data_IF_018854397506
#
_entry.id   IF_018854397506
#
_cell.length_a   1.000
_cell.length_b   1.000
_cell.length_c   1.000
_cell.angle_alpha   90.00
_cell.angle_beta   90.00
_cell.angle_gamma   90.00
#
_symmetry.space_group_name_H-M   'P 1'
#
loop_
_entity.id
_entity.type
_entity.pdbx_description
1 polymer ?
#
# COMPACT_ATOMS: atom_id res chain seq x y z
N UNK A 1 -11.68 2.82 -5.33
CA UNK A 1 -10.76 2.72 -6.73
C UNK A 1 -11.40 1.72 -7.51
N UNK A 2 -12.06 2.06 -9.07
CA UNK A 2 -12.34 1.20 -10.03
C UNK A 2 -12.04 0.72 -10.79
N UNK A 3 -10.26 0.74 -10.50
CA UNK A 3 -9.08 0.12 -12.05
C UNK A 3 -8.72 -1.08 -10.86
N UNK A 4 -8.58 -2.78 -11.40
CA UNK A 4 -7.82 -3.53 -10.97
C UNK A 4 -6.20 -3.08 -10.31
N UNK A 5 -5.96 -3.74 -9.60
CA UNK A 5 -4.45 -3.18 -9.18
C UNK A 5 -3.83 -3.66 -10.69
N UNK A 6 -3.76 -4.81 -10.64
CA UNK A 6 -2.87 -5.32 -11.69
C UNK A 6 -2.83 -4.48 -13.57
N UNK A 7 -3.93 -4.07 -13.76
CA UNK A 7 -4.40 -2.97 -15.10
C UNK A 7 -3.60 -1.53 -14.20
N UNK A 8 -3.69 -0.87 -13.09
CA UNK A 8 -2.95 0.01 -12.85
C UNK A 8 -1.52 -0.16 -12.54
N UNK A 9 -1.12 -1.45 -12.40
CA UNK A 9 0.68 -1.48 -12.41
C UNK A 9 0.90 -1.78 -14.02
N UNK A 10 0.71 -2.20 -14.87
CA UNK A 10 0.51 -2.27 -16.80
C UNK A 10 0.31 -1.14 -16.90
N UNK A 11 -0.17 0.11 -16.35
CA UNK A 11 -0.70 1.06 -16.82
C UNK A 11 1.05 2.49 -16.67
N UNK A 12 1.15 1.79 -15.34
CA UNK A 12 2.26 2.73 -15.02
C UNK A 12 3.82 2.17 -14.88
N UNK A 13 3.96 0.61 -15.33
CA UNK A 13 5.19 0.71 -16.17
C UNK A 13 5.17 0.88 -17.65
N UNK A 14 3.87 1.01 -18.48
CA UNK A 14 3.96 1.76 -19.75
C UNK A 14 4.36 3.12 -19.46
N UNK A 15 3.88 3.65 -18.48
CA UNK A 15 3.82 4.96 -18.66
C UNK A 15 5.69 5.61 -18.27
N UNK A 16 6.37 5.59 -16.92
CA UNK A 16 7.36 4.94 -16.50
C UNK A 16 8.76 4.34 -17.13
N UNK A 17 8.54 3.35 -17.02
CA UNK A 17 9.74 2.23 -17.96
C UNK A 17 9.97 2.52 -19.70
N UNK A 18 8.64 2.36 -20.02
CA UNK A 18 8.72 2.67 -21.48
C UNK A 18 8.27 4.04 -22.10
N UNK A 19 7.34 4.58 -21.54
CA UNK A 19 7.34 5.89 -21.89
C UNK A 19 8.24 7.19 -21.93
N UNK A 20 8.91 7.06 -20.34
CA UNK A 20 10.13 8.37 -20.06
C UNK A 20 11.38 7.35 -20.07
N UNK A 21 11.55 6.16 -20.10
CA UNK A 21 12.33 5.43 -19.98
C UNK A 21 13.43 6.15 -18.78
N UNK A 22 13.03 6.36 -17.63
CA UNK A 22 13.37 6.73 -16.31
C UNK A 22 13.66 5.80 -14.85
N UNK A 23 13.21 4.29 -15.36
CA UNK A 23 13.04 3.43 -14.41
C UNK A 23 12.99 1.84 -15.21
N UNK A 24 14.48 1.00 -15.03
CA UNK A 24 14.30 -0.33 -15.49
C UNK A 24 13.17 -1.03 -15.35
N UNK A 25 12.21 -1.37 -16.64
CA UNK A 25 10.99 -2.39 -16.45
C UNK A 25 11.63 -3.63 -15.98
N UNK A 26 12.76 -4.18 -15.68
CA UNK A 26 12.95 -5.34 -14.91
C UNK A 26 14.64 -5.71 -14.88
N UNK A 27 15.38 -6.51 -13.93
CA UNK A 27 16.50 -6.63 -14.01
C UNK A 27 16.93 -6.71 -12.34
N UNK A 28 17.80 -7.86 -11.97
CA UNK A 28 18.26 -8.32 -10.09
C UNK A 28 19.21 -7.14 -10.23
N UNK A 29 19.12 -5.60 -10.43
CA UNK A 29 20.24 -5.17 -10.04
C UNK A 29 19.81 -3.61 -9.78
N UNK A 30 19.84 -3.25 -8.35
CA UNK A 30 19.95 -1.38 -7.97
C UNK A 30 18.19 -1.58 -7.06
N UNK A 31 18.11 -0.61 -6.30
CA UNK A 31 17.33 -0.03 -5.23
C UNK A 31 15.87 0.32 -6.68
N UNK A 32 16.44 1.04 -7.67
CA UNK A 32 15.16 1.23 -8.75
C UNK A 32 14.30 0.27 -9.03
N UNK A 33 14.62 -0.91 -9.17
CA UNK A 33 14.05 -2.11 -9.74
C UNK A 33 12.59 -1.87 -8.53
N UNK A 34 12.87 -1.86 -7.21
CA UNK A 34 11.97 -1.80 -6.29
C UNK A 34 10.91 -0.99 -6.38
N UNK A 35 11.31 -0.18 -6.95
CA UNK A 35 10.27 1.36 -7.03
C UNK A 35 8.92 1.30 -7.51
N UNK A 36 9.10 0.81 -8.66
CA UNK A 36 7.62 0.20 -9.71
C UNK A 36 6.87 -0.46 -8.67
N UNK A 37 7.17 -1.59 -8.56
CA UNK A 37 6.32 -2.69 -7.27
C UNK A 37 6.09 -2.11 -6.52
N UNK A 38 6.83 -1.13 -5.39
CA UNK A 38 6.39 -0.92 -4.26
C UNK A 38 5.12 0.21 -4.50
N UNK A 39 5.28 1.01 -6.14
CA UNK A 39 4.09 2.43 -6.23
C UNK A 39 2.85 1.58 -6.34
N UNK A 40 3.24 0.88 -7.49
CA UNK A 40 1.70 -0.40 -7.89
C UNK A 40 1.24 -1.32 -7.03
N UNK A 41 1.67 -1.71 -5.65
CA UNK A 41 1.08 -2.14 -5.06
C UNK A 41 0.84 -1.28 -3.92
N UNK A 42 1.12 0.20 -3.84
CA UNK A 42 1.37 0.79 -2.71
C UNK A 42 0.50 2.36 -2.84
N UNK A 43 -0.12 2.06 -4.11
CA UNK A 43 -1.04 3.32 -4.75
C UNK A 43 -2.41 2.55 -4.13
N UNK A 44 -2.94 1.65 -4.44
CA UNK A 44 -3.77 0.84 -4.08
C UNK A 44 -4.50 0.83 -2.12
N UNK A 45 -3.60 0.87 -1.78
CA UNK A 45 -3.38 0.30 -0.19
C UNK A 45 -3.55 1.89 0.42
N UNK A 46 -2.71 3.36 0.00
CA UNK A 46 -2.39 4.41 0.26
C UNK A 46 -4.34 5.05 -0.01
N UNK A 47 -4.67 4.49 -1.54
CA UNK A 47 -6.19 5.18 -1.79
C UNK A 47 -7.14 5.08 -0.67
N UNK A 48 -7.00 3.79 -0.07
CA UNK A 48 -8.38 3.29 0.86
C UNK A 48 -7.34 3.90 2.10
N UNK A 49 -6.41 3.90 2.84
CA UNK A 49 -5.96 4.53 3.91
C UNK A 49 -6.47 6.27 3.90
N UNK A 50 -6.11 6.65 2.76
CA UNK A 50 -6.25 8.03 2.54
C UNK A 50 -8.01 8.51 2.70
N UNK A 51 -8.90 7.47 1.60
CA UNK A 51 -10.65 7.38 1.77
C UNK A 51 -10.76 7.32 3.76
N UNK A 52 -10.30 6.37 4.35
CA UNK A 52 -10.50 5.86 5.86
C UNK A 52 -10.17 7.16 6.49
N UNK A 53 -8.41 7.84 6.70
CA UNK A 53 -8.39 9.25 6.93
C UNK A 53 -8.98 10.01 7.14
N UNK A 54 -9.95 10.47 5.80
CA UNK A 54 -10.36 11.61 5.46
C UNK A 54 -12.25 11.42 6.04
N UNK A 55 -12.46 10.00 6.15
CA UNK A 55 -13.87 9.36 6.89
C UNK A 55 -13.17 10.17 8.72
N UNK A 56 -12.43 9.79 8.76
CA UNK A 56 -12.35 9.96 10.37
C UNK A 56 -11.67 11.23 10.99
N UNK A 57 -11.26 11.99 10.12
CA UNK A 57 -10.91 13.35 10.25
C UNK A 57 -12.37 14.25 10.13
N UNK A 58 -13.22 13.70 9.28
CA UNK A 58 -14.54 14.49 9.55
C UNK A 58 -15.35 14.03 10.45
N UNK A 59 -15.52 12.93 10.59
CA UNK A 59 -15.86 12.58 12.08
C UNK A 59 -15.81 13.36 13.34
N UNK A 60 -14.26 13.11 13.58
CA UNK A 60 -13.50 13.91 14.66
C UNK A 60 -13.69 15.15 14.91
N UNK A 61 -13.84 16.26 13.30
CA UNK A 61 -14.11 17.32 13.82
C UNK A 61 -15.47 18.12 14.06
N UNK A 62 -16.28 17.26 13.72
CA UNK A 62 -17.80 17.43 14.06
C UNK A 62 -17.92 17.35 15.85
N UNK A 63 -17.22 16.76 16.30
CA UNK A 63 -17.51 16.89 18.09
C UNK A 63 -17.28 17.51 19.01
N UNK A 64 -17.91 17.51 20.19
CA UNK A 64 -17.84 18.69 20.79
C UNK A 64 -16.81 19.28 21.72
N UNK A 65 -15.96 17.93 21.61
CA UNK A 65 -14.53 18.63 22.51
C UNK A 65 -13.66 19.78 21.48
N UNK A 66 -13.83 19.17 19.93
CA UNK A 66 -13.45 20.26 18.92
C UNK A 66 -13.60 21.41 19.09
N UNK A 67 -15.11 21.93 19.14
CA UNK A 67 -15.53 23.19 19.37
C UNK A 67 -15.21 23.76 20.52
N UNK A 68 -15.53 22.88 21.46
CA UNK A 68 -14.77 23.22 22.77
C UNK A 68 -13.41 23.88 22.55
N UNK A 69 -12.40 23.08 21.63
CA UNK A 69 -11.65 23.50 21.80
C UNK A 69 -11.00 25.20 20.74
N UNK A 70 -12.00 25.20 20.11
CA UNK A 70 -11.91 26.64 19.33
C UNK A 70 -12.80 27.96 19.84
N UNK A 71 -13.40 26.81 20.98
CA UNK A 71 -13.82 28.27 22.28
C UNK A 71 -12.87 28.54 23.01
N UNK A 72 -12.27 27.93 23.28
CA UNK A 72 -10.70 28.04 24.03
C UNK A 72 -9.80 29.04 23.42
N UNK A 73 -10.04 29.57 21.95
CA UNK A 73 -8.83 30.41 21.42
C UNK A 73 -7.92 29.49 20.42
N UNK A 74 -7.83 28.49 20.77
CA UNK A 74 -6.70 27.20 19.86
C UNK A 74 -6.56 27.56 18.55
N UNK A 75 -5.44 28.26 17.86
CA UNK A 75 -5.27 28.06 16.73
C UNK A 75 -5.93 26.61 15.59
N UNK A 76 -6.49 27.24 14.51
CA UNK A 76 -6.86 25.62 13.34
C UNK A 76 -5.64 24.83 13.08
N UNK A 77 -4.78 25.21 13.37
CA UNK A 77 -3.40 24.09 13.26
C UNK A 77 -3.13 23.24 14.44
N UNK A 78 -3.31 23.97 15.64
CA UNK A 78 -3.23 23.26 16.72
C UNK A 78 -4.24 22.08 17.40
N UNK A 79 -5.59 23.17 16.68
CA UNK A 79 -7.03 21.89 16.82
C UNK A 79 -6.54 20.81 16.10
N UNK A 80 -6.66 20.68 14.86
CA UNK A 80 -6.03 19.61 13.82
C UNK A 80 -5.01 18.87 14.25
N UNK A 81 -3.79 19.40 14.60
CA UNK A 81 -2.34 18.25 14.48
C UNK A 81 -2.76 17.89 15.88
N UNK A 82 -3.07 18.18 17.14
CA UNK A 82 -2.92 18.24 17.99
C UNK A 82 -4.38 17.38 18.72
N UNK A 83 -5.05 17.58 18.02
CA UNK A 83 -6.62 16.53 18.69
C UNK A 83 -7.33 15.68 17.65
N UNK A 84 -7.81 16.59 16.39
CA UNK A 84 -8.02 15.79 15.60
C UNK A 84 -7.47 14.36 14.65
N UNK A 85 -6.21 14.86 14.12
CA UNK A 85 -5.21 14.20 13.96
C UNK A 85 -5.39 12.68 14.83
N UNK A 86 -4.75 13.23 16.02
CA UNK A 86 -4.62 11.65 17.32
C UNK A 86 -5.46 11.16 17.32
N UNK A 87 -6.63 11.75 17.10
CA UNK A 87 -8.15 10.68 17.63
C UNK A 87 -8.51 10.01 16.32
N UNK A 88 -8.21 10.98 15.25
CA UNK A 88 -8.59 10.38 13.68
C UNK A 88 -8.02 9.13 13.34
N UNK A 89 -6.27 9.24 13.91
CA UNK A 89 -5.74 7.57 13.48
C UNK A 89 -6.29 6.53 14.43
N UNK A 90 -6.94 6.72 15.69
CA UNK A 90 -7.47 5.40 16.11
C UNK A 90 -7.55 4.38 14.90
N UNK A 91 -8.96 4.52 14.08
CA UNK A 91 -9.47 3.37 13.06
C UNK A 91 -8.53 3.23 11.85
N UNK A 92 -7.14 4.68 11.82
CA UNK A 92 -6.82 4.71 10.45
C UNK A 92 -5.56 3.44 10.76
N UNK A 93 -4.96 3.28 12.08
CA UNK A 93 -3.75 2.63 12.04
C UNK A 93 -4.14 1.20 11.98
N UNK A 94 -5.54 0.53 12.20
CA UNK A 94 -6.22 -0.63 12.51
C UNK A 94 -6.34 -1.17 10.47
N UNK A 95 -6.58 -0.04 9.80
CA UNK A 95 -6.45 0.10 8.22
C UNK A 95 -5.00 -0.38 8.02
N UNK A 96 -3.94 0.33 8.33
CA UNK A 96 -2.84 0.19 8.09
C UNK A 96 -2.42 -1.43 8.42
N UNK A 97 -2.52 -1.49 9.53
CA UNK A 97 -2.08 -3.22 9.63
C UNK A 97 -3.01 -4.17 9.02
N UNK A 98 -4.22 -4.02 8.54
CA UNK A 98 -4.66 -5.07 7.40
C UNK A 98 -4.22 -5.08 6.06
N UNK A 99 -4.17 -3.72 5.87
CA UNK A 99 -3.25 -3.37 4.53
C UNK A 99 -2.20 -3.84 4.26
N UNK A 100 -1.32 -4.19 5.22
CA UNK A 100 -0.02 -4.15 5.37
C UNK A 100 0.01 -5.57 5.16
N UNK A 101 -0.97 -6.23 5.83
CA UNK A 101 -1.42 -8.08 5.56
C UNK A 101 -1.57 -8.55 4.41
N UNK A 102 -2.27 -7.27 3.87
CA UNK A 102 -2.74 -7.25 1.90
C UNK A 102 -1.77 -7.49 1.28
N UNK A 103 -1.08 -6.72 1.69
CA UNK A 103 0.10 -6.44 0.54
C UNK A 103 1.09 -7.51 0.58
N UNK A 104 1.27 -8.09 2.33
CA UNK A 104 2.14 -9.62 1.67
C UNK A 104 1.62 -10.47 1.32
N UNK A 105 0.08 -10.40 1.51
CA UNK A 105 -0.46 -11.57 0.55
C UNK A 105 -0.48 -11.46 -0.91
N UNK A 106 -0.45 -9.80 -1.49
CA UNK A 106 -0.87 -9.52 -2.56
C UNK A 106 0.45 -9.38 -3.46
N UNK A 107 1.90 -9.68 -2.32
CA UNK A 107 3.09 -10.38 -3.28
C UNK A 107 2.97 -11.19 -4.22
N UNK A 108 2.20 -12.17 -4.03
CA UNK A 108 1.98 -13.10 -5.05
C UNK A 108 1.91 -12.67 -6.32
N UNK A 109 0.94 -11.57 -6.56
CA UNK A 109 0.51 -11.38 -7.97
C UNK A 109 1.10 -10.62 -8.41
N UNK A 110 2.27 -9.82 -7.69
CA UNK A 110 3.40 -8.71 -7.76
C UNK A 110 4.41 -10.16 -8.31
N UNK A 111 4.82 -11.15 -7.53
CA UNK A 111 5.60 -12.04 -7.91
C UNK A 111 5.61 -12.49 -9.27
N UNK A 112 4.33 -12.91 -9.98
CA UNK A 112 4.35 -13.35 -10.77
C UNK A 112 4.44 -12.52 -11.84
N UNK A 113 4.24 -11.35 -11.67
CA UNK A 113 4.32 -9.78 -12.22
C UNK A 113 6.01 -9.41 -12.84
N UNK A 114 6.49 -9.34 -11.57
CA UNK A 114 7.52 -8.51 -11.99
C UNK A 114 8.71 -10.00 -11.74
N UNK A 115 8.49 -11.49 -11.71
CA UNK A 115 9.76 -12.34 -11.28
C UNK A 115 10.56 -12.38 -10.77
N UNK A 116 10.00 -12.03 -9.56
CA UNK A 116 10.53 -11.67 -8.27
C UNK A 116 10.01 -13.22 -7.25
N UNK A 117 10.93 -13.99 -7.24
CA UNK A 117 10.19 -15.34 -6.38
C UNK A 117 10.25 -15.23 -4.66
N UNK A 118 9.21 -15.23 -4.00
CA UNK A 118 9.42 -15.02 -2.60
C UNK A 118 8.33 -15.89 -2.34
N UNK A 119 7.06 -15.78 -2.26
CA UNK A 119 6.09 -16.96 -1.74
C UNK A 119 5.94 -18.23 -3.06
N UNK A 120 6.35 -17.80 -4.22
CA UNK A 120 6.47 -18.97 -5.12
C UNK A 120 7.63 -19.86 -4.79
N UNK A 121 8.67 -19.22 -4.60
CA UNK A 121 9.83 -20.51 -3.67
C UNK A 121 9.42 -21.60 -2.72
N UNK A 122 8.47 -20.78 -1.67
CA UNK A 122 8.07 -21.48 -0.66
C UNK A 122 7.24 -22.26 -0.70
N UNK A 123 6.15 -22.30 -2.25
CA UNK A 123 5.44 -22.83 -2.48
C UNK A 123 5.75 -24.14 -3.41
N UNK A 124 6.72 -23.62 -4.01
CA UNK A 124 7.35 -25.00 -4.89
C UNK A 124 8.22 -25.60 -3.95
N UNK A 125 9.40 -25.46 -3.02
CA UNK A 125 9.98 -25.84 -2.04
C UNK A 125 8.91 -27.17 -1.30
N UNK A 126 7.46 -26.66 -0.42
CA UNK A 126 6.76 -27.45 0.20
C UNK A 126 6.47 -28.58 -0.97
N UNK A 127 5.64 -27.93 -2.27
CA UNK A 127 5.45 -29.36 -3.08
C UNK A 127 6.41 -29.88 -3.30
N UNK A 128 7.73 -29.41 -3.29
CA UNK A 128 8.86 -30.68 -4.01
C UNK A 128 9.09 -31.60 -2.34
N UNK A 129 8.90 -31.36 -1.40
CA UNK A 129 8.93 -32.17 -0.10
C UNK A 129 7.26 -32.92 0.22
N UNK A 130 6.83 -32.60 -0.69
CA UNK A 130 5.20 -33.38 -0.55
C UNK A 130 5.17 -34.49 -1.97
N UNK A 131 6.05 -34.34 -2.99
CA UNK A 131 6.15 -35.06 -4.17
C UNK A 131 7.31 -34.95 -5.12
N UNK A 132 7.96 -35.82 -4.91
CA UNK A 132 9.54 -35.42 -5.30
C UNK A 132 9.61 -35.76 -6.36
N UNK A 133 8.57 -35.65 -7.76
CA UNK A 133 8.46 -35.87 -9.06
C UNK A 133 8.85 -34.84 -9.57
N UNK A 134 8.68 -33.61 -9.25
CA UNK A 134 8.04 -32.46 -9.36
C UNK A 134 9.74 -32.16 -9.56
N UNK A 135 10.97 -32.53 -10.50
CA UNK A 135 11.89 -32.03 -10.41
C UNK A 135 12.03 -30.93 -11.79
N UNK A 136 12.77 -29.52 -11.15
CA UNK A 136 12.90 -27.91 -12.37
C UNK A 136 14.29 -28.51 -12.48
N UNK A 137 14.64 -29.17 -13.81
CA UNK A 137 15.53 -28.71 -14.45
C UNK A 137 15.38 -27.65 -15.03
#
# INVERSE_FOLDING_TARGET
VCTPSFWLGLMLMLLFAVKLDLLPTTGRGGWENLVLPAVTLGAGAAAIIARVTRSSMLEVLGTDYIRTAHAKGLTERAVVLRHAVKNALIPVITVIGLEFGYLLAGAVVTETVFAYPLVNLVVDVLYASFDPRISYE
#
